data_IF_388612860307
#
_entry.id   IF_388612860307
#
_cell.length_a   1.000
_cell.length_b   1.000
_cell.length_c   1.000
_cell.angle_alpha   90.00
_cell.angle_beta   90.00
_cell.angle_gamma   90.00
#
_symmetry.space_group_name_H-M   'P 1'
#
loop_
_entity.id
_entity.type
_entity.pdbx_description
1 polymer ?
#
# COMPACT_ATOMS: atom_id res chain seq x y z
N UNK A 1 6.66 4.62 17.02
CA UNK A 1 5.95 2.96 16.16
C UNK A 1 6.94 2.27 15.77
N UNK A 2 6.85 0.96 15.89
CA UNK A 2 7.52 -0.07 15.70
C UNK A 2 6.58 -0.49 14.77
N UNK A 3 7.57 -0.24 13.31
CA UNK A 3 7.20 -1.09 11.78
C UNK A 3 7.90 -2.37 11.92
N UNK A 4 8.72 -2.58 12.51
CA UNK A 4 9.78 -4.05 12.17
C UNK A 4 8.73 -5.19 12.56
N UNK A 5 8.90 -6.45 11.31
CA UNK A 5 8.09 -7.46 10.99
C UNK A 5 6.33 -7.02 10.96
N UNK A 6 5.38 -6.00 10.29
CA UNK A 6 4.83 -5.61 10.49
C UNK A 6 4.64 -5.36 8.98
N UNK A 7 3.43 -6.13 8.69
CA UNK A 7 2.77 -5.84 7.04
C UNK A 7 1.59 -4.96 6.96
N UNK A 8 2.36 -3.80 6.12
CA UNK A 8 1.67 -2.46 6.23
C UNK A 8 0.54 -2.43 4.62
N UNK A 9 -0.63 -2.40 4.84
CA UNK A 9 -1.08 -2.01 3.72
C UNK A 9 -1.76 -0.84 3.54
N UNK A 10 -1.64 -0.29 2.45
CA UNK A 10 -1.68 0.88 1.90
C UNK A 10 -2.63 1.45 0.78
N UNK A 11 -3.96 2.06 1.20
CA UNK A 11 -4.81 1.74 0.03
C UNK A 11 -4.67 3.56 -0.41
N UNK A 12 -5.40 3.10 -1.73
CA UNK A 12 -5.40 4.83 -2.42
C UNK A 12 -3.53 5.05 -2.86
N UNK A 13 -2.61 4.13 -2.99
CA UNK A 13 -1.36 3.74 -3.22
C UNK A 13 -0.65 4.65 -4.08
N UNK A 14 -1.65 4.55 -5.07
CA UNK A 14 -1.26 5.41 -6.60
C UNK A 14 -1.31 6.99 -6.13
N UNK A 15 -2.79 7.61 -5.32
CA UNK A 15 -2.49 8.69 -5.27
C UNK A 15 -0.95 9.36 -4.86
N UNK A 16 -0.74 10.74 -4.23
CA UNK A 16 0.51 11.39 -4.03
C UNK A 16 0.84 11.21 -1.96
N UNK A 17 -0.96 10.77 -1.97
CA UNK A 17 -0.43 10.75 -0.31
C UNK A 17 -0.32 9.71 -0.02
N UNK A 18 -0.87 8.76 -0.28
CA UNK A 18 -0.87 7.16 -0.77
C UNK A 18 0.69 6.74 -0.64
N UNK A 19 1.33 7.05 -1.70
CA UNK A 19 2.74 6.99 -2.04
C UNK A 19 3.49 7.61 -1.03
N UNK A 20 2.82 8.91 -0.37
CA UNK A 20 3.95 9.12 1.01
C UNK A 20 4.19 8.76 1.82
N UNK A 21 2.94 8.12 1.94
CA UNK A 21 2.33 6.98 3.08
C UNK A 21 3.17 5.77 3.08
N UNK A 22 3.42 5.00 2.12
CA UNK A 22 4.03 3.74 1.67
C UNK A 22 5.69 4.03 1.93
N UNK A 23 6.20 5.53 1.03
CA UNK A 23 7.40 5.20 1.72
C UNK A 23 7.56 5.67 3.01
N UNK A 24 7.33 6.43 3.84
CA UNK A 24 7.36 6.45 5.12
C UNK A 24 7.60 5.21 5.79
N UNK A 25 6.18 4.56 5.48
CA UNK A 25 5.96 3.30 6.48
C UNK A 25 7.81 2.12 5.96
N UNK A 26 8.06 1.79 4.98
CA UNK A 26 9.05 1.87 4.48
C UNK A 26 10.43 1.99 5.31
N UNK A 27 10.48 3.45 5.31
CA UNK A 27 11.43 4.11 6.26
C UNK A 27 11.42 3.75 7.47
N UNK A 28 10.42 3.76 8.06
CA UNK A 28 10.70 3.29 9.42
C UNK A 28 10.58 1.40 9.95
N UNK A 29 10.46 1.22 8.32
CA UNK A 29 11.15 -0.54 9.09
C UNK A 29 10.05 -1.59 8.93
N UNK A 30 8.99 -1.51 7.85
CA UNK A 30 8.05 -2.40 7.98
C UNK A 30 8.62 -3.65 7.43
N UNK A 31 8.09 -4.51 7.35
CA UNK A 31 8.67 -5.80 6.95
C UNK A 31 8.09 -5.49 5.10
N UNK A 32 7.02 -5.48 5.26
CA UNK A 32 6.14 -5.41 3.72
C UNK A 32 5.34 -4.52 3.51
N UNK A 33 5.23 -3.97 2.24
CA UNK A 33 3.85 -2.55 2.40
C UNK A 33 3.95 -3.48 0.98
N UNK A 34 1.89 -3.33 0.77
CA UNK A 34 1.44 -3.88 0.19
C UNK A 34 0.46 -2.83 -0.30
N UNK A 35 0.58 -2.57 -1.54
CA UNK A 35 0.30 -1.02 -2.23
C UNK A 35 -1.69 -1.03 -2.94
N UNK A 36 -2.01 -0.91 -2.78
CA UNK A 36 -3.53 -1.37 -3.02
C UNK A 36 -4.22 0.13 -4.09
N UNK A 37 -4.68 -0.21 -5.10
CA UNK A 37 -5.39 1.19 -5.70
C UNK A 37 -6.66 0.20 -6.72
N UNK A 38 -7.30 0.92 -7.41
CA UNK A 38 -8.15 0.64 -8.41
C UNK A 38 -7.38 0.87 -9.14
N UNK A 39 -6.24 1.85 -9.11
CA UNK A 39 -5.81 2.09 -10.71
C UNK A 39 -3.78 1.38 -10.22
N UNK A 40 -4.32 -0.23 -10.99
CA UNK A 40 -3.05 -0.86 -10.68
C UNK A 40 -1.53 -0.40 -11.53
N UNK A 41 -1.53 0.18 -12.07
CA UNK A 41 -0.49 0.55 -12.43
C UNK A 41 0.49 1.71 -11.67
N UNK A 42 -0.58 2.63 -11.15
CA UNK A 42 -0.17 3.58 -9.90
C UNK A 42 0.41 2.82 -8.53
N UNK A 43 -0.16 1.75 -8.29
CA UNK A 43 -0.10 1.05 -7.13
C UNK A 43 1.87 0.02 -7.53
N UNK A 44 1.54 -0.37 -8.61
CA UNK A 44 2.79 -1.10 -8.96
C UNK A 44 4.16 0.25 -9.16
N UNK A 45 3.76 1.28 -9.26
CA UNK A 45 4.82 2.19 -9.29
C UNK A 45 5.12 2.78 -7.79
N UNK A 46 3.92 2.53 -6.45
CA UNK A 46 4.40 2.77 -5.48
C UNK A 46 5.19 2.04 -5.15
N UNK A 47 4.69 0.20 -5.54
CA UNK A 47 4.84 -0.91 -4.87
C UNK A 47 6.85 -0.74 -5.32
N UNK A 48 7.26 -0.32 -6.22
CA UNK A 48 8.75 -0.73 -6.86
C UNK A 48 9.04 0.64 -6.05
N UNK A 49 9.03 1.94 -5.47
CA UNK A 49 9.69 2.84 -4.63
C UNK A 49 9.70 1.97 -3.36
N UNK A 50 8.97 0.82 -2.66
CA UNK A 50 9.34 0.44 -1.61
C UNK A 50 9.33 -1.02 -1.82
N UNK A 51 9.99 -1.13 -2.47
CA UNK A 51 10.05 -3.05 -2.59
C UNK A 51 8.88 -3.85 -2.07
N UNK A 52 7.96 -3.60 -2.97
CA UNK A 52 6.67 -4.17 -1.68
C UNK A 52 5.78 -4.90 -2.82
N UNK A 53 4.59 -4.82 -2.50
CA UNK A 53 3.73 -5.58 -3.58
C UNK A 53 2.67 -4.59 -4.08
N UNK A 54 1.70 -4.82 -4.97
CA UNK A 54 0.88 -3.83 -5.99
C UNK A 54 -0.32 -5.00 -5.60
N UNK A 55 -1.35 -4.24 -5.03
CA UNK A 55 -2.54 -5.35 -5.77
C UNK A 55 -3.91 -4.12 -5.95
N UNK A 56 -4.74 -4.69 -6.91
CA UNK A 56 -6.01 -3.86 -7.69
C UNK A 56 -7.21 -4.19 -6.69
N UNK A 57 -7.69 -3.52 -5.83
CA UNK A 57 -8.59 -3.30 -5.27
C UNK A 57 -9.92 -1.85 -5.50
N UNK A 58 -11.36 -2.03 -5.54
CA UNK A 58 -11.96 -1.29 -4.89
C UNK A 58 -12.38 -0.81 -4.26
N UNK A 59 -11.84 -0.06 -3.61
CA UNK A 59 -11.99 -0.20 -1.87
C UNK A 59 -13.02 0.61 -1.44
N UNK A 60 -13.83 1.32 -2.23
CA UNK A 60 -15.16 1.78 -2.08
C UNK A 60 -16.52 0.90 -2.00
N UNK A 61 -16.13 -0.38 -2.50
CA UNK A 61 -16.92 -1.42 -2.61
C UNK A 61 -17.07 -2.55 -1.01
N UNK A 62 -18.30 -2.65 -0.78
CA UNK A 62 -18.15 -2.79 0.89
C UNK A 62 -17.79 -4.57 1.10
N UNK A 63 -17.66 -5.26 -0.69
CA UNK A 63 -17.19 -6.30 -0.84
C UNK A 63 -16.01 -6.79 -0.73
N UNK A 64 -15.04 -5.80 -1.04
CA UNK A 64 -13.72 -5.59 -1.22
C UNK A 64 -13.55 -5.05 0.22
N UNK A 65 -14.14 -4.70 1.03
CA UNK A 65 -13.70 -4.26 2.18
C UNK A 65 -13.43 -5.11 3.24
N UNK A 66 -14.29 -6.03 3.22
CA UNK A 66 -14.94 -7.32 4.11
C UNK A 66 -13.99 -8.23 3.78
N UNK A 67 -13.37 -8.54 2.80
CA UNK A 67 -12.22 -9.43 2.93
C UNK A 67 -10.95 -9.27 3.20
N UNK A 68 -10.71 -7.86 3.90
CA UNK A 68 -9.76 -7.13 4.24
C UNK A 68 -9.29 -7.89 5.57
#
# INVERSE_FOLDING_TARGET
MELADKIIVVTGAASGIGRAMAVRFKAEGAKQIVAVDINIEGAQATAEMVDGVAMSADVSREEDIQRV
#
